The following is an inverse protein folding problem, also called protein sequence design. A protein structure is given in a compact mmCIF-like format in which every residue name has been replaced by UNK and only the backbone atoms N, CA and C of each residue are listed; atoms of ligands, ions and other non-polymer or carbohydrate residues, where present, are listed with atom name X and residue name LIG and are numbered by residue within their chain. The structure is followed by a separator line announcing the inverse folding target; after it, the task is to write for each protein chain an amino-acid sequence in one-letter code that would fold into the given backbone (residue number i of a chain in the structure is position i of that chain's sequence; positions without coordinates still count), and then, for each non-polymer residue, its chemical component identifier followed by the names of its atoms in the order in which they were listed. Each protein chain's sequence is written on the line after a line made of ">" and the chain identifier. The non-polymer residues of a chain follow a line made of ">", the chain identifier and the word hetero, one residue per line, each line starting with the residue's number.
data_IF_999118812178
#
_entry.id   IF_999118812178
#
_cell.length_a   1.000
_cell.length_b   1.000
_cell.length_c   1.000
_cell.angle_alpha   90.00
_cell.angle_beta   90.00
_cell.angle_gamma   90.00
#
_symmetry.space_group_name_H-M   'P 1'
#
loop_
_entity.id
_entity.type
_entity.pdbx_description
1 polymer ?
#
# COMPACT_ATOMS: atom_id res chain seq x y z
N UNK A 1 -80.59 18.33 -5.51
CA UNK A 1 -79.67 18.41 -6.33
C UNK A 1 -78.07 17.71 -5.66
N UNK A 2 -78.12 16.42 -6.75
CA UNK A 2 -77.09 16.44 -7.95
C UNK A 2 -75.91 16.39 -7.44
N UNK A 3 -75.38 15.32 -7.01
CA UNK A 3 -73.69 14.79 -6.40
C UNK A 3 -73.05 13.56 -7.23
N UNK A 4 -72.90 13.72 -8.30
CA UNK A 4 -72.23 12.44 -9.24
C UNK A 4 -71.19 12.07 -8.10
N UNK A 5 -71.18 10.45 -8.16
CA UNK A 5 -70.23 9.01 -7.66
C UNK A 5 -69.00 8.90 -8.85
N UNK A 6 -67.72 9.43 -8.69
CA UNK A 6 -66.91 8.68 -9.82
C UNK A 6 -66.17 7.40 -8.93
N UNK A 7 -66.33 6.40 -9.30
CA UNK A 7 -65.57 4.98 -8.85
C UNK A 7 -64.35 5.00 -9.77
N UNK A 8 -63.47 4.67 -8.65
CA UNK A 8 -61.80 4.11 -8.91
C UNK A 8 -61.99 2.76 -8.81
N UNK A 9 -61.31 2.44 -9.77
CA UNK A 9 -60.97 0.72 -9.95
C UNK A 9 -60.01 0.63 -9.43
N UNK A 10 -59.75 -0.20 -8.37
CA UNK A 10 -58.77 -0.87 -7.92
C UNK A 10 -57.63 -2.23 -8.67
N UNK A 11 -56.87 -1.88 -9.53
CA UNK A 11 -55.96 -3.05 -10.14
C UNK A 11 -55.11 -3.43 -8.58
N UNK A 12 -55.45 -4.80 -8.88
CA UNK A 12 -54.33 -5.24 -7.74
C UNK A 12 -52.98 -5.69 -8.26
N UNK A 13 -52.01 -5.26 -7.74
CA UNK A 13 -50.69 -5.70 -7.97
C UNK A 13 -50.14 -6.91 -7.10
N UNK A 14 -49.68 -7.85 -7.98
CA UNK A 14 -49.18 -8.89 -7.81
C UNK A 14 -47.79 -8.53 -7.27
N UNK A 15 -47.32 -9.68 -6.19
CA UNK A 15 -46.54 -9.31 -5.18
C UNK A 15 -45.16 -9.39 -6.26
N UNK A 16 -44.48 -8.82 -6.42
CA UNK A 16 -43.08 -9.35 -7.52
C UNK A 16 -41.88 -9.57 -5.74
N UNK A 17 -41.11 -10.53 -6.32
CA UNK A 17 -40.29 -11.36 -5.29
C UNK A 17 -39.03 -10.61 -5.02
N UNK A 18 -38.60 -11.01 -3.60
CA UNK A 18 -37.28 -10.03 -3.48
C UNK A 18 -35.97 -10.40 -4.24
N UNK A 19 -35.68 -10.07 -5.28
CA UNK A 19 -34.26 -10.05 -5.99
C UNK A 19 -33.54 -10.07 -4.84
N UNK A 20 -32.47 -11.36 -4.59
CA UNK A 20 -31.66 -11.08 -3.59
C UNK A 20 -30.18 -10.19 -4.26
N UNK A 21 -29.49 -9.38 -3.19
CA UNK A 21 -28.62 -8.54 -4.07
C UNK A 21 -27.28 -9.76 -4.52
N UNK A 22 -27.01 -9.74 -5.65
CA UNK A 22 -25.85 -10.25 -6.07
C UNK A 22 -24.45 -9.79 -5.62
N UNK A 23 -23.90 -10.96 -4.89
CA UNK A 23 -22.77 -10.56 -3.77
C UNK A 23 -21.73 -9.71 -4.82
N UNK A 24 -21.23 -9.08 -4.03
CA UNK A 24 -19.98 -8.31 -3.96
C UNK A 24 -18.98 -8.79 -4.96
N UNK A 25 -18.27 -9.74 -4.20
CA UNK A 25 -17.56 -10.90 -5.45
C UNK A 25 -17.68 -11.07 -6.60
N UNK A 26 -19.03 -11.17 -7.05
CA UNK A 26 -19.26 -11.50 -8.32
C UNK A 26 -19.63 -10.86 -9.08
N UNK A 27 -19.72 -9.09 -8.87
CA UNK A 27 -19.87 -8.15 -9.21
C UNK A 27 -18.09 -7.47 -9.50
N UNK A 28 -17.34 -7.57 -8.72
CA UNK A 28 -15.53 -7.35 -8.89
C UNK A 28 -15.07 -8.40 -10.07
N UNK A 29 -15.39 -9.48 -9.77
CA UNK A 29 -15.28 -10.96 -10.98
C UNK A 29 -15.54 -10.09 -12.33
N UNK A 30 -17.15 -10.00 -12.34
CA UNK A 30 -17.25 -9.24 -13.96
C UNK A 30 -16.97 -7.75 -14.35
N UNK A 31 -16.34 -6.63 -13.35
CA UNK A 31 -15.42 -5.75 -13.91
C UNK A 31 -13.95 -6.32 -14.29
N UNK A 32 -13.49 -7.41 -13.44
CA UNK A 32 -12.25 -7.47 -13.83
C UNK A 32 -11.78 -8.05 -15.28
N UNK A 33 -13.09 -9.12 -15.68
CA UNK A 33 -13.72 -9.75 -16.54
C UNK A 33 -13.67 -8.59 -17.89
N UNK A 34 -14.36 -7.55 -17.54
CA UNK A 34 -14.97 -6.35 -18.40
C UNK A 34 -13.68 -5.44 -18.73
N UNK A 35 -12.50 -5.18 -17.81
CA UNK A 35 -11.64 -4.48 -17.73
C UNK A 35 -10.62 -5.07 -18.60
N UNK A 36 -10.46 -6.60 -18.68
CA UNK A 36 -9.77 -7.11 -19.43
C UNK A 36 -9.94 -6.86 -20.90
N UNK A 37 -11.07 -7.38 -21.20
CA UNK A 37 -12.12 -7.10 -22.05
C UNK A 37 -11.95 -5.77 -23.39
N UNK A 38 -12.10 -4.49 -22.28
CA UNK A 38 -11.81 -3.12 -22.69
C UNK A 38 -10.49 -3.54 -23.20
N UNK A 39 -9.31 -3.95 -22.57
CA UNK A 39 -7.99 -3.71 -22.97
C UNK A 39 -8.24 -4.04 -24.44
N UNK A 40 -8.27 -5.67 -24.65
CA UNK A 40 -8.30 -6.06 -25.37
C UNK A 40 -8.92 -5.72 -26.89
N UNK A 41 -9.57 -4.87 -26.73
CA UNK A 41 -10.78 -3.90 -27.75
C UNK A 41 -9.90 -2.73 -28.57
N UNK A 42 -9.09 -2.18 -27.30
CA UNK A 42 -8.52 -1.11 -27.69
C UNK A 42 -7.35 -1.68 -28.18
N UNK A 43 -6.52 -3.13 -27.82
CA UNK A 43 -5.26 -3.47 -28.43
C UNK A 43 -5.69 -3.65 -30.09
N UNK A 44 -7.26 -4.70 -30.12
CA UNK A 44 -7.58 -4.82 -31.68
C UNK A 44 -7.66 -3.84 -32.54
N UNK A 45 -8.37 -2.73 -31.87
CA UNK A 45 -8.29 -1.55 -32.50
C UNK A 45 -7.52 -0.98 -33.67
N UNK A 46 -6.37 -0.75 -32.82
CA UNK A 46 -4.68 -0.34 -33.57
C UNK A 46 -4.28 -1.76 -34.28
N UNK A 47 -4.77 -3.08 -34.63
CA UNK A 47 -3.86 -4.17 -35.62
C UNK A 47 -4.61 -4.33 -36.53
N UNK A 48 -6.06 -3.33 -36.89
CA UNK A 48 -6.62 -3.45 -37.97
C UNK A 48 -5.53 -3.31 -39.30
N UNK A 49 -4.70 -2.29 -38.97
CA UNK A 49 -3.79 -1.60 -40.34
C UNK A 49 -2.75 -2.12 -40.90
N UNK A 50 -2.73 -3.73 -40.59
CA UNK A 50 -1.24 -4.33 -40.76
C UNK A 50 -1.64 -5.59 -41.30
N UNK A 51 -1.98 -5.90 -42.43
CA UNK A 51 -1.91 -7.40 -43.44
C UNK A 51 -2.61 -8.21 -43.00
N UNK A 52 -3.57 -8.77 -43.91
CA UNK A 52 -4.20 -9.53 -44.85
C UNK A 52 -2.94 -10.60 -44.97
N UNK A 53 -2.45 -11.78 -45.08
CA UNK A 53 -1.92 -12.86 -45.49
C UNK A 53 -2.19 -14.16 -44.76
N UNK A 54 -2.84 -15.51 -45.02
CA UNK A 54 -2.92 -16.63 -45.24
C UNK A 54 -2.39 -17.50 -44.09
N UNK A 55 -3.53 -18.08 -44.16
CA UNK A 55 -4.09 -19.62 -44.03
C UNK A 55 -3.19 -20.83 -43.50
N UNK A 56 -3.66 -21.70 -42.60
CA UNK A 56 -3.69 -23.24 -43.01
C UNK A 56 -3.07 -24.02 -41.42
N UNK A 57 -4.25 -24.85 -40.71
CA UNK A 57 -4.31 -25.89 -40.45
C UNK A 57 -3.49 -26.37 -39.36
N UNK A 58 -3.90 -27.15 -38.15
CA UNK A 58 -4.51 -28.46 -37.92
C UNK A 58 -4.89 -28.81 -36.58
N UNK A 59 -5.73 -29.45 -36.47
CA UNK A 59 -6.37 -30.48 -35.18
C UNK A 59 -5.70 -31.16 -34.70
N UNK A 60 -5.87 -30.96 -33.22
CA UNK A 60 -5.68 -32.31 -32.36
C UNK A 60 -5.99 -32.21 -30.83
N UNK A 61 -7.24 -32.27 -30.33
CA UNK A 61 -7.46 -33.63 -29.77
C UNK A 61 -7.35 -33.37 -27.95
N UNK A 62 -7.54 -32.98 -27.28
CA UNK A 62 -8.14 -34.05 -25.96
C UNK A 62 -7.01 -34.22 -24.76
N UNK A 63 -6.83 -33.67 -23.62
CA UNK A 63 -7.56 -34.61 -22.38
C UNK A 63 -7.38 -33.89 -20.97
N UNK A 64 -8.43 -33.94 -20.21
CA UNK A 64 -8.33 -33.38 -19.14
C UNK A 64 -7.78 -35.09 -18.13
N UNK A 65 -7.21 -34.60 -17.31
CA UNK A 65 -7.46 -35.17 -16.04
C UNK A 65 -7.58 -34.17 -14.82
N UNK A 66 -8.25 -34.83 -13.89
CA UNK A 66 -8.63 -34.19 -12.86
C UNK A 66 -7.56 -34.67 -11.35
N UNK A 67 -6.96 -33.56 -10.86
CA UNK A 67 -6.05 -33.81 -9.53
C UNK A 67 -6.87 -33.26 -8.27
N UNK A 68 -7.50 -33.75 -7.64
CA UNK A 68 -7.65 -33.52 -5.71
C UNK A 68 -6.32 -33.42 -5.19
N UNK A 69 -6.17 -32.31 -4.46
CA UNK A 69 -4.93 -32.17 -3.84
C UNK A 69 -5.80 -31.89 -2.22
N UNK A 70 -4.96 -32.40 -1.28
CA UNK A 70 -5.45 -31.67 -0.09
C UNK A 70 -5.11 -30.52 0.23
N UNK A 71 -5.55 -30.29 1.49
CA UNK A 71 -5.18 -28.72 2.20
C UNK A 71 -4.51 -29.18 3.18
N UNK A 72 -3.13 -28.55 3.08
CA UNK A 72 -2.12 -28.47 3.65
C UNK A 72 -1.40 -27.09 4.19
N UNK A 73 -1.92 -26.87 5.93
CA UNK A 73 -0.88 -26.33 6.40
C UNK A 73 -0.21 -25.74 5.53
N UNK A 74 -0.65 -23.99 6.27
CA UNK A 74 0.35 -22.80 6.10
C UNK A 74 1.07 -22.73 7.55
N UNK A 75 1.94 -23.57 7.70
CA UNK A 75 2.53 -23.26 9.10
C UNK A 75 4.22 -22.93 8.27
N UNK A 76 4.28 -21.50 8.23
CA UNK A 76 6.13 -21.12 8.25
C UNK A 76 6.09 -19.67 8.35
N UNK A 77 5.99 -19.08 9.87
CA UNK A 77 6.62 -18.09 9.98
C UNK A 77 7.81 -17.95 9.77
N UNK A 78 8.79 -17.09 8.40
CA UNK A 78 10.35 -16.90 7.99
C UNK A 78 10.30 -16.16 8.05
N UNK A 79 10.86 -16.10 9.92
CA UNK A 79 12.36 -14.55 9.79
C UNK A 79 13.20 -15.32 8.62
N UNK A 80 12.94 -13.99 7.66
CA UNK A 80 14.08 -13.98 6.49
C UNK A 80 15.66 -13.19 7.18
N UNK A 81 16.23 -13.86 7.43
CA UNK A 81 18.01 -13.71 7.99
C UNK A 81 18.60 -13.53 6.24
N UNK A 82 18.58 -12.33 5.96
CA UNK A 82 19.92 -12.23 4.77
C UNK A 82 20.98 -12.69 5.32
N UNK A 83 21.48 -12.94 4.11
CA UNK A 83 23.21 -13.83 4.15
C UNK A 83 24.12 -12.57 4.17
N UNK A 84 24.66 -12.61 5.24
CA UNK A 84 25.52 -11.38 5.66
C UNK A 84 26.75 -10.87 4.62
N UNK A 85 26.81 -9.64 4.94
CA UNK A 85 28.49 -9.04 4.99
C UNK A 85 28.40 -8.57 6.37
N UNK A 86 28.99 -9.01 7.21
CA UNK A 86 29.95 -8.65 8.39
C UNK A 86 29.92 -6.99 8.19
N UNK A 87 29.60 -6.60 9.38
CA UNK A 87 29.62 -5.25 9.12
C UNK A 87 30.87 -4.84 10.20
N UNK A 88 31.63 -4.04 9.85
CA UNK A 88 32.88 -3.47 10.88
C UNK A 88 32.71 -2.52 11.90
N UNK A 89 32.45 -3.52 13.27
CA UNK A 89 32.48 -3.14 14.63
C UNK A 89 32.48 -1.97 14.42
N UNK A 90 31.63 -0.56 14.34
CA UNK A 90 31.46 0.77 14.98
C UNK A 90 30.86 0.74 16.07
N UNK A 91 31.30 0.61 17.17
CA UNK A 91 30.64 1.40 18.31
C UNK A 91 29.48 2.04 18.31
N UNK A 92 28.67 2.35 17.86
CA UNK A 92 27.69 3.37 18.30
C UNK A 92 26.58 2.39 19.12
N UNK A 93 26.14 3.48 20.21
CA UNK A 93 25.21 2.89 21.42
C UNK A 93 24.04 2.68 20.52
N UNK A 94 23.39 1.46 20.84
CA UNK A 94 22.03 1.13 19.90
C UNK A 94 20.64 1.76 20.52
N UNK A 95 21.24 2.78 21.42
CA UNK A 95 20.38 3.78 21.72
C UNK A 95 19.67 4.96 20.93
N UNK A 96 20.40 5.00 19.83
CA UNK A 96 19.82 6.44 19.47
C UNK A 96 18.73 6.45 18.11
N UNK A 97 18.50 4.91 17.71
CA UNK A 97 17.34 4.93 16.91
C UNK A 97 15.94 4.34 17.07
N UNK A 98 14.65 5.20 16.35
CA UNK A 98 13.52 5.15 16.94
C UNK A 98 13.28 3.86 16.79
N UNK A 99 12.64 3.08 17.48
CA UNK A 99 12.39 2.04 17.59
C UNK A 99 10.87 1.27 16.89
N UNK A 100 11.09 0.53 15.82
CA UNK A 100 9.92 0.42 15.02
C UNK A 100 9.71 -1.33 14.81
N UNK A 101 8.57 -1.30 14.36
CA UNK A 101 8.03 -2.83 14.36
C UNK A 101 6.95 -2.75 12.69
N UNK A 102 6.97 -4.12 11.92
CA UNK A 102 6.24 -3.78 10.79
C UNK A 102 5.50 -5.29 10.73
N UNK A 103 4.38 -5.34 10.07
CA UNK A 103 3.74 -6.47 9.58
C UNK A 103 2.89 -6.11 8.36
N UNK A 104 2.70 -6.79 7.22
CA UNK A 104 2.58 -6.96 6.24
C UNK A 104 2.13 -8.48 5.53
N UNK A 105 0.83 -8.74 5.68
CA UNK A 105 0.14 -9.55 4.80
C UNK A 105 -0.83 -9.99 3.94
N UNK A 106 -0.77 -10.94 3.17
CA UNK A 106 -1.79 -11.45 1.65
C UNK A 106 -3.10 -10.68 2.51
N UNK A 107 -3.33 -11.25 3.68
CA UNK A 107 -4.87 -11.27 3.80
C UNK A 107 -5.75 -11.99 3.28
N UNK A 108 -7.26 -11.60 2.41
CA UNK A 108 -7.71 -12.15 1.96
C UNK A 108 -7.53 -12.55 0.15
N UNK A 109 -6.73 -11.52 -0.32
CA UNK A 109 -6.19 -11.47 -1.44
C UNK A 109 -5.75 -12.56 -2.10
N UNK A 110 -5.38 -13.08 -3.56
CA UNK A 110 -4.64 -13.88 -3.84
C UNK A 110 -3.12 -13.90 -4.20
N UNK A 111 -2.59 -12.87 -3.98
CA UNK A 111 -1.52 -11.97 -4.13
C UNK A 111 -1.33 -11.05 -3.40
N UNK A 112 0.07 -11.14 -3.10
CA UNK A 112 0.76 -9.88 -2.23
C UNK A 112 1.17 -8.70 -2.99
N UNK A 113 1.13 -8.04 -3.27
CA UNK A 113 0.93 -6.73 -4.38
C UNK A 113 1.46 -5.45 -3.19
N UNK A 114 1.45 -5.45 -1.82
CA UNK A 114 2.15 -4.71 -0.83
C UNK A 114 3.44 -4.89 -0.78
N UNK A 115 4.68 -3.36 -0.68
CA UNK A 115 5.71 -3.55 -0.21
C UNK A 115 6.25 -3.13 1.00
N UNK A 116 6.82 -3.19 1.73
CA UNK A 116 7.77 -1.97 3.17
C UNK A 116 9.11 -2.53 2.90
N UNK A 117 9.63 -0.80 3.21
CA UNK A 117 10.88 -0.74 3.10
C UNK A 117 10.82 0.47 4.93
N UNK A 118 12.03 -0.28 5.18
CA UNK A 118 12.34 0.34 6.69
C UNK A 118 14.06 0.28 6.25
N UNK A 119 14.61 1.75 6.43
CA UNK A 119 16.19 1.94 6.36
C UNK A 119 16.36 2.80 7.54
N UNK A 120 16.66 2.33 8.81
CA UNK A 120 17.13 3.38 10.05
C UNK A 120 18.83 3.98 9.76
N UNK A 121 18.82 4.81 10.21
CA UNK A 121 20.57 5.70 9.40
C UNK A 121 20.37 5.64 8.15
N UNK A 122 19.74 5.78 7.26
CA UNK A 122 19.67 5.80 5.78
C UNK A 122 20.31 7.23 5.14
N UNK A 123 20.25 8.25 5.84
CA UNK A 123 21.03 9.31 5.56
C UNK A 123 21.58 10.25 6.69
N UNK A 124 22.73 10.48 6.21
CA UNK A 124 22.82 12.00 7.57
C UNK A 124 23.24 13.14 6.75
N UNK A 125 22.85 14.24 7.18
CA UNK A 125 23.16 15.74 6.74
C UNK A 125 24.73 16.07 6.64
N UNK A 126 25.12 15.70 7.43
CA UNK A 126 26.57 16.00 7.53
C UNK A 126 27.67 14.61 8.32
N UNK A 127 28.73 14.59 7.59
CA UNK A 127 29.56 13.52 8.04
C UNK A 127 30.16 13.67 9.70
N UNK A 128 29.76 14.43 9.96
CA UNK A 128 30.17 14.56 11.85
C UNK A 128 29.78 13.89 12.19
N UNK A 129 30.84 12.61 12.86
CA UNK A 129 30.67 11.29 14.00
C UNK A 129 29.42 11.50 15.05
N UNK A 130 28.89 12.07 14.93
CA UNK A 130 28.34 13.02 16.12
C UNK A 130 26.63 13.39 16.00
N UNK A 131 26.46 13.38 14.74
CA UNK A 131 24.44 13.41 14.47
C UNK A 131 24.28 11.93 14.32
N UNK A 132 22.65 12.34 14.82
CA UNK A 132 21.72 11.32 14.72
C UNK A 132 21.66 11.11 13.24
N UNK A 133 21.19 10.01 12.26
CA UNK A 133 21.13 9.86 10.95
C UNK A 133 19.70 9.90 11.13
N UNK A 134 19.10 10.62 9.76
CA UNK A 134 17.63 10.26 9.29
C UNK A 134 17.06 8.74 9.00
N UNK A 135 15.92 8.38 9.27
CA UNK A 135 15.59 7.06 9.22
C UNK A 135 14.45 7.09 8.09
N UNK A 136 13.96 6.37 7.45
CA UNK A 136 12.99 6.04 6.27
C UNK A 136 12.30 5.08 6.60
N UNK A 137 10.76 5.02 6.29
CA UNK A 137 10.13 4.54 6.38
C UNK A 137 9.14 4.34 5.35
N UNK A 138 8.59 3.59 4.33
CA UNK A 138 7.31 3.25 2.92
C UNK A 138 6.87 2.32 3.35
N UNK A 139 5.88 2.31 2.95
CA UNK A 139 4.49 1.40 2.70
C UNK A 139 4.04 1.60 1.59
N UNK A 140 4.24 0.91 0.31
CA UNK A 140 3.69 0.74 -0.50
C UNK A 140 2.64 -0.42 -1.24
N UNK A 141 1.43 0.19 -1.56
CA UNK A 141 0.12 -0.89 -2.05
C UNK A 141 0.71 -0.80 -3.26
N UNK A 142 0.47 -1.65 -3.99
CA UNK A 142 0.78 -2.19 -5.36
C UNK A 142 -0.84 -2.69 -5.60
N UNK A 143 -0.82 -2.27 -7.46
CA UNK A 143 -2.55 -2.68 -7.51
C UNK A 143 -1.55 -3.04 -9.54
N UNK A 144 -2.54 -4.17 -9.74
CA UNK A 144 -2.27 -4.80 -11.30
C UNK A 144 -1.03 -5.82 -11.26
N UNK A 145 -0.28 -5.62 -10.23
CA UNK A 145 1.17 -6.68 -10.19
C UNK A 145 2.04 -6.02 -9.05
N UNK A 146 2.64 -6.52 -8.53
CA UNK A 146 3.50 -6.33 -7.53
C UNK A 146 5.00 -5.64 -7.72
N UNK A 147 4.78 -5.40 -9.07
CA UNK A 147 6.71 -5.31 -9.27
C UNK A 147 6.79 -3.67 -8.81
N UNK A 148 5.88 -2.91 -9.21
CA UNK A 148 6.17 -1.64 -9.15
C UNK A 148 6.62 -0.82 -7.69
N UNK A 149 5.49 -1.62 -6.78
CA UNK A 149 5.77 -1.28 -5.24
C UNK A 149 7.38 -2.17 -5.01
N UNK A 150 7.43 -2.85 -5.16
CA UNK A 150 8.64 -4.05 -5.13
C UNK A 150 9.63 -3.08 -5.69
N UNK A 151 9.91 -2.78 -6.84
CA UNK A 151 10.77 -1.46 -7.15
C UNK A 151 11.12 -0.11 -6.14
N UNK A 152 9.71 0.50 -5.92
CA UNK A 152 9.81 1.35 -4.70
C UNK A 152 10.35 0.92 -3.30
N UNK A 153 9.99 -0.13 -2.81
CA UNK A 153 10.84 -0.97 -1.59
C UNK A 153 12.07 -0.65 -2.42
N UNK A 154 12.44 -1.55 -3.60
CA UNK A 154 14.14 -1.25 -3.46
C UNK A 154 14.47 0.01 -3.68
N UNK A 155 14.13 0.94 -4.36
CA UNK A 155 14.84 2.55 -4.63
C UNK A 155 14.48 3.77 -4.37
N UNK A 156 13.18 3.54 -4.15
CA UNK A 156 12.86 5.14 -3.29
C UNK A 156 13.83 6.10 -2.30
N UNK A 157 13.97 4.71 -1.08
CA UNK A 157 14.62 5.69 -0.13
C UNK A 157 16.08 5.78 -0.75
N UNK A 158 17.14 5.21 -1.51
CA UNK A 158 18.26 5.67 -2.39
C UNK A 158 17.91 7.17 -2.90
N UNK A 159 16.51 7.16 -3.44
CA UNK A 159 16.69 7.79 -4.80
C UNK A 159 16.09 9.27 -3.60
N UNK A 160 15.47 9.38 -2.43
CA UNK A 160 15.57 10.28 -1.58
C UNK A 160 16.79 10.94 -0.76
N UNK A 161 17.43 9.77 -0.78
CA UNK A 161 18.64 10.18 0.34
C UNK A 161 19.69 11.04 -0.88
N UNK A 162 19.43 10.98 -1.97
CA UNK A 162 20.33 11.90 -3.16
C UNK A 162 19.17 13.12 -3.66
N UNK A 163 18.14 12.77 -3.09
CA UNK A 163 17.96 14.11 -3.52
C UNK A 163 17.62 15.25 -2.43
N UNK A 164 17.86 14.73 -1.08
CA UNK A 164 18.39 15.73 -0.30
C UNK A 164 19.56 15.69 -0.06
N UNK A 165 20.85 15.10 -0.39
CA UNK A 165 21.88 15.36 -0.57
C UNK A 165 22.47 16.46 -1.52
N UNK A 166 21.02 16.81 -2.71
CA UNK A 166 21.56 17.56 -3.40
C UNK A 166 21.01 19.15 -2.97
N UNK A 167 20.07 18.87 -1.67
CA UNK A 167 18.96 20.42 -1.61
C UNK A 167 19.76 20.93 -0.60
N UNK A 168 20.75 21.52 -0.28
CA UNK A 168 21.38 22.76 0.78
C UNK A 168 20.40 23.35 1.47
N UNK A 169 19.10 23.71 0.60
CA UNK A 169 18.20 25.00 1.63
C UNK A 169 16.94 23.62 2.26
N UNK A 170 17.56 22.54 3.11
CA UNK A 170 16.38 21.82 3.91
C UNK A 170 14.83 21.99 2.97
N UNK A 171 14.81 22.30 1.75
CA UNK A 171 13.42 22.11 1.16
C UNK A 171 12.54 20.91 0.94
N UNK A 172 12.34 20.26 1.75
CA UNK A 172 11.52 18.68 1.72
C UNK A 172 10.81 18.81 0.93
N UNK A 173 10.11 19.27 0.84
CA UNK A 173 8.64 19.41 -0.67
C UNK A 173 9.40 18.99 -1.96
N UNK A 174 10.66 20.08 -2.10
CA UNK A 174 11.21 20.01 -3.19
C UNK A 174 11.74 18.54 -3.21
N UNK A 175 12.52 18.07 -2.36
CA UNK A 175 13.96 16.95 -2.10
C UNK A 175 12.29 15.53 -2.91
N UNK A 176 11.82 15.86 -2.22
CA UNK A 176 10.26 14.47 -1.64
C UNK A 176 9.66 13.82 -3.21
N UNK A 177 9.05 15.73 -3.77
CA UNK A 177 8.40 15.68 -5.53
C UNK A 177 9.24 15.27 -6.72
N UNK A 178 10.61 15.72 -6.23
CA UNK A 178 11.77 15.19 -7.32
C UNK A 178 11.92 13.75 -7.43
N UNK A 179 11.91 13.48 -5.81
CA UNK A 179 12.16 11.55 -5.71
C UNK A 179 11.39 10.91 -6.66
N UNK A 180 9.81 11.27 -6.12
CA UNK A 180 8.53 10.26 -6.75
C UNK A 180 8.53 10.50 -8.01
N UNK A 181 9.11 11.92 -8.76
CA UNK A 181 9.12 12.03 -10.27
C UNK A 181 9.89 10.73 -10.75
N UNK A 182 11.03 10.83 -10.04
CA UNK A 182 11.92 10.19 -10.43
C UNK A 182 12.12 8.74 -10.18
N UNK A 183 11.53 8.18 -9.47
CA UNK A 183 10.70 7.17 -9.11
C UNK A 183 9.83 6.32 -10.25
N UNK A 184 8.88 7.14 -10.74
CA UNK A 184 7.89 7.37 -11.75
C UNK A 184 8.52 7.00 -13.02
N UNK A 185 9.60 7.94 -13.40
CA UNK A 185 10.44 7.83 -14.63
C UNK A 185 11.24 6.46 -14.62
N UNK A 186 11.60 5.93 -13.21
CA UNK A 186 12.42 4.86 -13.37
C UNK A 186 11.48 3.61 -13.90
N UNK A 187 10.29 3.63 -13.24
CA UNK A 187 9.53 2.65 -13.55
C UNK A 187 9.19 2.56 -14.77
N UNK A 188 8.68 3.56 -15.68
CA UNK A 188 7.99 3.56 -16.99
C UNK A 188 9.20 3.27 -17.85
N UNK A 189 10.50 3.83 -17.36
CA UNK A 189 11.49 3.53 -18.58
C UNK A 189 11.90 1.84 -18.99
N UNK A 190 12.32 1.40 -17.45
CA UNK A 190 12.03 -0.19 -17.39
C UNK A 190 11.27 -1.01 -18.22
N UNK A 191 9.41 -0.57 -17.98
CA UNK A 191 8.74 -0.92 -18.89
C UNK A 191 8.74 -1.19 -20.75
N UNK A 192 9.28 -0.10 -20.92
CA UNK A 192 10.25 0.42 -22.12
C UNK A 192 11.28 -0.50 -22.99
N UNK A 193 12.06 -0.60 -22.09
CA UNK A 193 13.33 -1.71 -22.10
C UNK A 193 13.28 -3.01 -21.88
N UNK A 194 12.58 -3.29 -21.59
CA UNK A 194 12.53 -4.91 -21.28
C UNK A 194 12.48 -5.95 -22.56
N UNK A 195 12.95 -5.59 -23.52
CA UNK A 195 13.39 -6.18 -24.61
C UNK A 195 14.22 -7.28 -25.08
N UNK A 196 15.37 -7.41 -23.81
CA UNK A 196 16.31 -8.19 -23.12
C UNK A 196 16.42 -8.72 -22.42
N UNK A 197 16.46 -9.52 -21.99
CA UNK A 197 16.98 -10.97 -20.91
C UNK A 197 17.30 -10.12 -19.34
N UNK A 198 16.45 -10.25 -18.71
CA UNK A 198 16.39 -9.95 -17.09
C UNK A 198 15.88 -10.84 -16.23
N UNK A 199 16.83 -11.82 -15.63
CA UNK A 199 17.14 -13.14 -14.38
C UNK A 199 15.35 -12.82 -13.46
N UNK A 200 14.64 -13.61 -13.44
CA UNK A 200 13.91 -14.44 -12.57
C UNK A 200 13.24 -12.97 -11.53
N UNK A 201 12.29 -12.67 -11.96
CA UNK A 201 11.22 -12.28 -11.41
C UNK A 201 9.83 -12.85 -11.79
N UNK A 202 9.21 -13.88 -11.40
CA UNK A 202 7.91 -14.35 -12.44
C UNK A 202 6.94 -12.99 -12.09
N UNK A 203 6.86 -12.31 -12.78
CA UNK A 203 5.61 -10.99 -12.55
C UNK A 203 4.96 -11.97 -13.69
N UNK A 204 3.34 -12.10 -13.12
CA UNK A 204 1.99 -12.29 -13.75
C UNK A 204 2.06 -11.31 -15.15
N UNK A 205 2.54 -9.98 -14.70
CA UNK A 205 2.09 -9.10 -16.00
C UNK A 205 3.05 -9.66 -17.31
N UNK A 206 4.02 -10.13 -16.91
CA UNK A 206 5.26 -10.46 -17.74
C UNK A 206 4.86 -11.41 -18.80
N UNK A 207 3.43 -12.56 -17.97
CA UNK A 207 2.92 -13.21 -19.07
C UNK A 207 1.87 -12.91 -19.85
N UNK A 208 1.21 -11.98 -19.18
CA UNK A 208 -0.25 -11.52 -20.09
C UNK A 208 -0.01 -10.39 -20.58
N UNK A 209 1.13 -9.58 -20.44
CA UNK A 209 0.73 -8.16 -21.45
C UNK A 209 2.27 -7.61 -21.67
N UNK A 210 3.29 -7.75 -22.97
CA UNK A 210 4.41 -7.11 -23.68
C UNK A 210 4.50 -5.62 -22.64
N UNK A 211 3.34 -4.79 -22.20
CA UNK A 211 3.59 -3.75 -21.84
C UNK A 211 2.48 -3.44 -19.95
N UNK A 212 3.62 -3.16 -19.29
CA UNK A 212 3.25 -2.96 -17.78
C UNK A 212 2.54 -1.79 -17.31
N UNK A 213 1.92 -0.77 -18.14
CA UNK A 213 1.23 0.15 -18.57
C UNK A 213 0.18 0.37 -17.50
N UNK A 214 -0.42 -0.48 -17.08
CA UNK A 214 -1.52 -0.89 -16.23
C UNK A 214 -1.40 -1.28 -14.48
N UNK A 215 -0.12 -1.03 -14.36
CA UNK A 215 0.40 -1.61 -13.04
C UNK A 215 0.94 -0.13 -12.56
N UNK A 216 0.57 0.06 -10.78
CA UNK A 216 1.05 0.99 -10.27
C UNK A 216 0.97 0.50 -8.50
N UNK A 217 1.92 1.06 -8.05
CA UNK A 217 1.83 1.67 -6.78
C UNK A 217 1.03 3.20 -5.38
N UNK A 218 0.82 3.30 -4.57
CA UNK A 218 0.34 3.97 -3.68
C UNK A 218 1.85 4.56 -3.45
N UNK A 219 2.46 4.96 -2.71
CA UNK A 219 3.81 5.19 -2.03
C UNK A 219 2.77 6.21 -0.65
N UNK A 220 2.96 5.92 0.31
CA UNK A 220 3.48 6.71 1.62
C UNK A 220 4.83 6.53 2.24
N UNK A 221 5.70 7.30 2.47
CA UNK A 221 6.96 7.25 2.55
C UNK A 221 6.91 8.52 4.08
N UNK A 222 7.95 8.72 4.91
CA UNK A 222 8.26 9.00 6.04
C UNK A 222 9.78 9.32 6.43
N UNK A 223 10.47 10.13 6.22
CA UNK A 223 11.60 10.55 6.63
C UNK A 223 11.44 10.83 8.29
N UNK A 224 12.02 10.44 9.27
CA UNK A 224 12.00 10.72 10.56
C UNK A 224 13.61 11.43 10.98
N UNK A 225 13.60 12.47 11.26
CA UNK A 225 14.65 13.18 11.46
C UNK A 225 14.81 13.17 13.00
N UNK A 226 15.69 14.20 14.12
CA UNK A 226 15.64 14.80 15.83
C UNK A 226 14.93 15.35 15.71
N UNK A 227 14.37 16.69 14.47
CA UNK A 227 13.65 17.50 14.41
C UNK A 227 12.40 17.62 14.03
N UNK A 228 12.13 16.83 13.20
CA UNK A 228 10.89 16.73 12.17
C UNK A 228 10.55 15.29 11.74
N UNK A 229 9.54 15.41 11.81
CA UNK A 229 8.70 13.93 10.70
C UNK A 229 8.14 14.53 9.51
N UNK A 230 9.00 14.17 8.33
CA UNK A 230 8.38 14.63 7.27
C UNK A 230 7.43 13.23 6.28
N UNK A 231 6.35 13.67 5.52
CA UNK A 231 5.63 12.38 5.43
C UNK A 231 5.42 13.07 4.14
N UNK A 232 5.44 12.18 3.25
CA UNK A 232 5.07 11.83 1.62
C UNK A 232 4.39 11.50 0.87
N UNK A 233 3.06 11.67 0.54
CA UNK A 233 1.95 10.53 0.04
C UNK A 233 1.73 10.61 -1.16
N UNK A 234 1.28 9.78 -2.27
CA UNK A 234 1.15 9.37 -3.27
C UNK A 234 0.26 7.86 -3.16
N UNK A 235 -1.30 8.66 -3.59
CA UNK A 235 -2.49 7.37 -3.39
C UNK A 235 -3.21 7.22 -2.23
N UNK A 236 -3.92 6.60 -1.70
CA UNK A 236 -4.55 6.60 -0.27
C UNK A 236 -4.07 5.03 0.70
N UNK A 237 -2.40 5.26 0.70
CA UNK A 237 -2.14 4.85 2.16
C UNK A 237 -2.07 5.78 2.56
N UNK A 238 -1.98 6.08 4.12
CA UNK A 238 -1.89 7.03 5.01
C UNK A 238 -0.75 6.61 6.29
N UNK A 239 -0.39 7.95 6.93
CA UNK A 239 0.24 7.90 7.83
C UNK A 239 -0.11 9.04 8.79
N UNK A 240 -0.56 8.38 9.97
CA UNK A 240 -0.90 9.23 11.64
C UNK A 240 0.27 9.28 12.44
N UNK A 241 -0.22 10.15 13.24
CA UNK A 241 0.80 10.25 14.42
C UNK A 241 -0.05 10.39 15.42
N UNK A 242 0.65 9.81 16.32
CA UNK A 242 -0.13 9.76 17.68
C UNK A 242 0.64 10.67 18.96
N UNK A 243 -0.19 11.73 18.81
CA UNK A 243 0.62 12.50 19.92
C UNK A 243 -0.33 12.89 21.32
N UNK A 244 0.27 13.06 22.12
CA UNK A 244 -0.62 12.90 23.61
C UNK A 244 -1.52 12.27 23.63
N UNK A 245 -1.36 10.75 22.69
CA UNK A 245 -2.98 9.90 23.03
C UNK A 245 -4.14 10.70 21.75
N UNK A 246 -3.82 11.89 21.14
CA UNK A 246 -4.06 12.35 20.09
C UNK A 246 -3.56 11.88 18.32
N UNK A 247 -4.95 11.22 17.48
CA UNK A 247 -4.40 10.92 16.08
C UNK A 247 -4.34 12.08 15.53
N UNK A 248 -3.27 12.14 14.85
CA UNK A 248 -3.28 13.11 14.33
C UNK A 248 -2.77 12.93 12.41
N UNK A 249 -3.74 12.63 11.68
CA UNK A 249 -3.51 12.48 9.81
C UNK A 249 -2.34 13.26 9.46
N UNK A 250 -1.33 12.75 9.07
CA UNK A 250 0.01 13.55 8.61
C UNK A 250 -0.06 13.52 7.06
N UNK A 251 -1.12 12.31 6.40
CA UNK A 251 -1.81 12.59 5.14
C UNK A 251 -3.10 12.13 4.72
N UNK A 252 -3.42 13.24 3.78
CA UNK A 252 -4.87 13.03 3.26
C UNK A 252 -5.16 11.96 2.28
N UNK A 253 -5.74 10.97 1.90
CA UNK A 253 -5.84 10.06 0.29
C UNK A 253 -6.29 10.49 -0.46
N UNK A 254 -5.92 10.29 -1.69
CA UNK A 254 -6.10 10.72 -2.94
C UNK A 254 -6.96 10.39 -3.47
N UNK A 255 -8.07 9.70 -2.73
CA UNK A 255 -9.25 9.68 -3.60
C UNK A 255 -9.85 10.44 -4.87
N UNK A 256 -10.10 9.54 -6.06
CA UNK A 256 -10.73 10.26 -7.67
C UNK A 256 -12.10 11.41 -6.78
N UNK A 257 -12.68 11.33 -6.17
CA UNK A 257 -13.93 12.46 -6.15
C UNK A 257 -13.52 13.80 -4.60
N UNK A 258 -12.16 13.26 -4.28
CA UNK A 258 -11.74 14.35 -3.36
C UNK A 258 -11.75 15.61 -4.11
N UNK A 259 -12.54 17.15 -3.79
CA UNK A 259 -13.18 18.29 -4.61
C UNK A 259 -11.46 18.83 -5.52
N UNK A 260 -10.54 18.60 -4.91
CA UNK A 260 -9.29 19.23 -5.58
C UNK A 260 -8.84 18.12 -6.66
N UNK A 261 -9.00 16.94 -6.39
CA UNK A 261 -8.33 16.08 -7.38
C UNK A 261 -9.35 15.55 -8.76
N UNK A 262 -10.42 15.63 -8.26
CA UNK A 262 -12.10 15.65 -9.12
C UNK A 262 -12.10 16.85 -10.17
N UNK A 263 -11.57 17.76 -9.60
CA UNK A 263 -11.36 19.07 -10.38
C UNK A 263 -10.21 19.01 -11.16
N UNK A 264 -9.15 18.61 -10.71
CA UNK A 264 -7.43 18.08 -11.24
C UNK A 264 -8.20 17.54 -12.82
N UNK A 265 -8.56 16.35 -11.94
CA UNK A 265 -9.11 15.58 -13.44
C UNK A 265 -10.19 15.40 -14.63
N UNK A 266 -10.89 16.39 -14.42
CA UNK A 266 -11.69 17.17 -15.09
C UNK A 266 -11.27 18.15 -15.93
N UNK A 267 -10.10 18.84 -15.34
CA UNK A 267 -9.39 19.89 -16.06
C UNK A 267 -8.20 19.26 -16.93
N UNK A 268 -7.93 18.12 -16.80
CA UNK A 268 -7.07 17.24 -17.74
C UNK A 268 -7.71 16.39 -18.58
N UNK A 269 -9.24 16.90 -18.78
CA UNK A 269 -9.91 16.20 -19.79
C UNK A 269 -10.47 14.88 -19.17
N UNK A 270 -10.36 13.94 -17.99
CA UNK A 270 -10.77 13.37 -17.42
C UNK A 270 -11.82 13.07 -17.08
N UNK A 271 -12.76 11.83 -16.62
CA UNK A 271 -13.89 11.47 -15.62
C UNK A 271 -13.75 10.55 -14.72
N UNK A 272 -14.27 11.14 -13.38
CA UNK A 272 -14.67 10.31 -12.77
C UNK A 272 -15.70 9.53 -12.72
N UNK A 273 -15.58 8.14 -12.64
CA UNK A 273 -17.20 7.49 -12.58
C UNK A 273 -17.36 6.67 -11.87
N UNK A 274 -18.50 7.02 -10.39
CA UNK A 274 -18.76 5.95 -9.38
C UNK A 274 -19.52 4.85 -9.84
N UNK A 275 -19.07 3.71 -9.54
CA UNK A 275 -18.83 2.52 -9.57
C UNK A 275 -17.78 1.70 -8.20
N UNK A 276 -18.76 1.18 -7.46
CA UNK A 276 -18.12 0.74 -6.40
C UNK A 276 -17.00 1.58 -5.85
N UNK A 277 -17.63 2.84 -5.21
CA UNK A 277 -16.45 3.61 -5.24
C UNK A 277 -16.13 4.84 -6.91
N UNK A 278 -15.29 6.39 -6.18
CA UNK A 278 -15.29 6.76 -7.36
C UNK A 278 -14.19 5.88 -8.07
N UNK A 279 -14.02 6.16 -9.45
CA UNK A 279 -12.96 5.72 -9.89
C UNK A 279 -12.09 6.82 -11.21
N UNK A 280 -11.34 6.74 -11.50
CA UNK A 280 -10.86 7.58 -12.66
C UNK A 280 -10.89 6.68 -13.91
N UNK A 281 -11.91 7.60 -14.71
CA UNK A 281 -12.05 6.42 -15.72
C UNK A 281 -12.71 5.30 -15.54
N UNK A 282 -13.56 5.22 -14.38
CA UNK A 282 -13.85 3.93 -14.34
C UNK A 282 -13.11 2.63 -13.96
N UNK A 283 -12.00 2.92 -14.02
CA UNK A 283 -10.71 1.87 -13.69
C UNK A 283 -10.34 2.07 -12.51
N UNK A 284 -9.66 3.17 -11.84
CA UNK A 284 -8.61 2.90 -10.74
C UNK A 284 -9.17 3.75 -9.19
N UNK A 285 -9.27 3.50 -8.38
CA UNK A 285 -9.97 3.92 -7.42
C UNK A 285 -8.94 4.78 -6.34
N UNK A 286 -8.14 5.60 -7.15
CA UNK A 286 -7.24 6.17 -6.20
C UNK A 286 -6.59 7.55 -7.53
N UNK A 287 -6.19 9.31 -7.49
CA UNK A 287 -6.31 9.91 -8.19
C UNK A 287 -4.50 10.00 -8.41
N UNK A 288 -4.06 9.51 -7.58
CA UNK A 288 -2.55 9.33 -7.64
C UNK A 288 -1.88 7.92 -7.38
N UNK A 289 -0.70 7.88 -8.26
CA UNK A 289 -0.12 6.47 -8.16
C UNK A 289 1.14 6.56 -9.11
N UNK A 290 2.06 5.97 -8.48
CA UNK A 290 3.41 5.51 -9.40
C UNK A 290 3.30 4.55 -10.19
N UNK A 291 3.22 4.55 -11.31
CA UNK A 291 3.23 3.89 -12.34
C UNK A 291 1.59 4.21 -13.17
N UNK A 292 1.13 3.66 -13.91
CA UNK A 292 -0.19 3.24 -14.41
C UNK A 292 -0.19 4.66 -15.33
N UNK A 293 1.38 4.12 -16.04
CA UNK A 293 1.45 5.10 -17.47
C UNK A 293 -0.17 5.34 -18.23
N UNK A 294 -0.77 4.16 -18.78
CA UNK A 294 -1.91 4.25 -19.74
C UNK A 294 -3.27 5.27 -18.92
N UNK A 295 -3.22 5.84 -17.37
CA UNK A 295 -4.08 6.49 -16.85
C UNK A 295 -3.72 8.08 -17.17
N UNK A 296 -2.24 8.16 -17.12
CA UNK A 296 -1.64 9.95 -17.51
C UNK A 296 -2.46 10.32 -18.51
N UNK A 297 -2.54 11.60 -18.41
CA UNK A 297 -2.32 13.07 -16.77
C UNK A 297 -3.47 12.60 -15.89
N UNK A 298 -4.49 11.89 -15.97
CA UNK A 298 -5.40 11.82 -14.86
C UNK A 298 -4.79 11.90 -13.76
N UNK A 299 -3.99 10.53 -13.48
CA UNK A 299 -3.16 9.73 -12.63
C UNK A 299 -1.92 10.39 -12.51
N UNK A 300 -1.24 11.21 -11.38
CA UNK A 300 -0.42 11.73 -11.56
C UNK A 300 0.46 10.87 -10.55
N UNK A 301 2.27 10.65 -10.30
CA UNK A 301 2.43 11.01 -9.43
C UNK A 301 3.10 11.67 -8.42
N UNK A 302 2.89 12.80 -8.24
CA UNK A 302 3.00 14.03 -7.40
C UNK A 302 2.50 13.87 -6.40
N UNK A 303 3.56 13.81 -5.52
CA UNK A 303 2.98 13.48 -3.70
C UNK A 303 2.68 15.04 -3.06
N UNK A 304 1.51 14.95 -1.91
CA UNK A 304 1.69 15.92 -1.17
C UNK A 304 2.74 15.10 0.00
N UNK A 305 3.31 16.77 0.28
CA UNK A 305 4.19 16.81 1.54
C UNK A 305 3.74 17.47 2.57
N UNK A 306 4.02 16.51 3.90
CA UNK A 306 3.65 17.35 5.33
C UNK A 306 5.22 17.23 6.02
N UNK A 307 5.39 18.60 6.46
CA UNK A 307 6.71 18.70 7.39
C UNK A 307 6.03 18.77 8.67
N UNK A 308 6.29 18.10 9.70
CA UNK A 308 6.04 18.43 10.94
C UNK A 308 7.24 18.39 12.53
N UNK A 309 6.76 19.33 13.02
CA UNK A 309 8.12 19.75 14.06
C UNK A 309 7.87 18.48 14.43
N UNK A 310 9.00 17.71 15.26
CA UNK A 310 8.79 16.84 16.61
C UNK A 310 9.24 17.44 18.00
N UNK A 311 8.10 16.70 19.03
CA UNK A 311 7.85 17.24 20.65
C UNK A 311 8.08 16.14 21.23
N UNK A 312 8.49 16.38 22.39
CA UNK A 312 8.26 15.30 23.56
C UNK A 312 6.93 14.78 23.89
N UNK A 313 5.58 14.63 22.61
CA UNK A 313 4.54 14.74 22.85
C UNK A 313 4.39 13.38 22.05
N UNK A 314 5.62 13.64 21.33
CA UNK A 314 5.34 12.39 20.04
C UNK A 314 5.21 11.17 20.36
N UNK A 315 4.33 9.98 20.47
CA UNK A 315 4.45 9.00 21.26
C UNK A 315 4.33 7.90 19.96
N UNK A 316 3.86 7.91 18.37
CA UNK A 316 4.13 6.90 17.76
C UNK A 316 3.55 7.43 16.25
N UNK A 317 4.48 6.74 14.71
CA UNK A 317 3.77 7.10 13.97
C UNK A 317 3.90 6.01 13.29
N UNK A 318 2.62 5.76 12.48
CA UNK A 318 1.87 4.69 12.01
C UNK A 318 1.99 5.18 10.40
N UNK A 319 1.95 4.50 9.86
CA UNK A 319 2.15 3.95 8.17
C UNK A 319 1.31 2.82 7.77
N UNK A 320 0.34 2.96 6.66
CA UNK A 320 -0.13 1.66 6.90
C UNK A 320 -0.85 1.91 4.82
N UNK A 321 -1.21 0.85 4.26
CA UNK A 321 -2.35 0.62 3.13
C UNK A 321 -3.60 0.77 3.68
N UNK A 322 -4.47 1.12 2.50
CA UNK A 322 -5.87 0.89 2.80
C UNK A 322 -6.60 -0.33 3.45
N UNK A 323 -5.88 -1.39 3.12
CA UNK A 323 -6.51 -2.93 3.77
C UNK A 323 -6.15 -2.26 5.51
N UNK A 324 -5.43 -1.57 5.84
CA UNK A 324 -6.24 -0.59 6.81
C UNK A 324 -7.29 0.40 7.70
N UNK A 325 -6.85 1.32 6.50
CA UNK A 325 -7.52 2.15 7.23
C UNK A 325 -8.80 2.21 6.79
N UNK A 326 -9.70 1.02 5.12
CA UNK A 326 -10.93 1.33 4.85
C UNK A 326 -11.53 0.47 6.37
N UNK A 327 -11.22 -0.08 7.36
CA UNK A 327 -11.52 -0.62 8.61
C UNK A 327 -11.43 -0.09 9.45
N UNK A 328 -10.44 0.48 9.68
CA UNK A 328 -9.79 0.90 11.28
C UNK A 328 -9.57 2.28 10.76
N UNK A 329 -10.12 3.10 11.94
CA UNK A 329 -10.20 4.35 12.37
C UNK A 329 -8.85 4.89 12.53
N UNK A 330 -8.48 6.17 12.35
CA UNK A 330 -7.29 7.00 12.91
C UNK A 330 -7.15 6.69 14.09
N UNK A 331 -8.09 6.84 15.24
CA UNK A 331 -7.95 6.99 16.36
C UNK A 331 -8.06 5.64 17.31
N UNK A 332 -8.64 4.63 16.66
CA UNK A 332 -8.29 3.13 16.98
C UNK A 332 -6.77 2.71 16.63
N UNK A 333 -6.45 2.99 15.51
CA UNK A 333 -5.41 2.84 14.94
C UNK A 333 -4.10 3.34 16.01
N UNK A 334 -3.70 4.66 16.50
CA UNK A 334 -3.16 5.92 17.24
C UNK A 334 -3.80 4.77 19.01
N UNK A 335 -4.58 4.36 19.50
CA UNK A 335 -5.06 3.92 20.35
C UNK A 335 -4.22 2.45 20.81
N UNK A 336 -4.87 1.37 19.56
CA UNK A 336 -4.23 0.23 19.74
C UNK A 336 -2.42 0.16 20.03
N UNK A 337 -1.58 1.23 19.13
CA UNK A 337 -0.36 1.53 19.11
C UNK A 337 0.57 1.69 20.37
N UNK A 338 -0.78 3.13 20.59
CA UNK A 338 -0.02 3.54 22.31
C UNK A 338 -0.33 2.09 23.23
N UNK A 339 -1.40 1.43 23.39
CA UNK A 339 -1.68 0.64 24.66
C UNK A 339 -0.79 -0.54 24.47
N UNK A 340 -0.03 -0.77 23.13
CA UNK A 340 1.15 -1.71 23.20
C UNK A 340 2.32 -0.90 23.32
N UNK A 341 2.81 0.29 23.66
CA UNK A 341 3.91 0.80 23.68
C UNK A 341 4.15 1.17 25.35
N UNK A 342 3.00 1.74 25.56
CA UNK A 342 2.85 1.66 26.94
C UNK A 342 2.80 0.47 28.07
N UNK A 343 2.54 -0.57 27.65
CA UNK A 343 2.61 -1.69 28.10
C UNK A 343 3.80 -2.52 28.76
N UNK A 344 4.24 -2.40 27.12
CA UNK A 344 5.95 -2.76 26.69
C UNK A 344 6.75 -2.13 28.19
N UNK A 345 6.21 -0.84 29.05
CA UNK A 345 7.48 -0.28 29.86
C UNK A 345 6.92 -0.87 31.08
N UNK A 346 5.59 -1.39 31.07
CA UNK A 346 5.14 -2.44 32.42
C UNK A 346 6.52 -3.45 33.13
N UNK A 347 6.72 -3.30 34.18
CA UNK A 347 8.00 -4.46 34.85
C UNK A 347 6.94 -5.93 34.58
N UNK A 348 7.35 -6.89 33.83
CA UNK A 348 6.39 -8.10 33.83
C UNK A 348 6.09 -8.29 35.64
N UNK A 349 4.91 -8.77 35.39
CA UNK A 349 4.39 -8.87 37.45
C UNK A 349 5.14 -10.43 37.19
N UNK A 350 5.74 -10.97 38.31
CA UNK A 350 6.45 -12.17 38.78
C UNK A 350 5.40 -13.41 38.35
N UNK A 351 6.04 -14.29 37.60
CA UNK A 351 5.12 -15.36 36.90
C UNK A 351 4.15 -15.97 37.83
N UNK A 352 3.12 -16.08 38.37
CA UNK A 352 1.67 -16.75 39.33
C UNK A 352 1.96 -18.34 38.58
N UNK A 353 2.96 -19.38 39.51
CA UNK A 353 3.22 -20.54 38.96
C UNK A 353 4.25 -21.21 38.59
N UNK A 354 5.38 -22.29 38.74
CA UNK A 354 6.54 -22.66 38.44
C UNK A 354 5.68 -23.86 37.19
N UNK A 355 5.15 -24.05 36.50
CA UNK A 355 5.57 -24.98 35.43
C UNK A 355 6.71 -24.81 33.95
N UNK A 356 7.34 -25.79 33.73
CA UNK A 356 8.63 -26.39 32.92
C UNK A 356 7.92 -25.48 31.68
N UNK A 357 8.84 -23.81 31.64
CA UNK A 357 8.66 -23.25 30.04
C UNK A 357 10.21 -23.09 29.72
N UNK A 358 11.10 -23.41 28.87
CA UNK A 358 12.09 -23.39 28.32
C UNK A 358 12.42 -21.70 27.97
N UNK A 359 13.68 -21.34 29.11
CA UNK A 359 13.46 -19.77 28.96
C UNK A 359 14.58 -19.34 27.79
N UNK A 360 13.09 -19.31 26.69
CA UNK A 360 13.69 -18.35 25.82
C UNK A 360 14.23 -16.97 26.21
N UNK A 361 15.92 -16.63 26.10
CA UNK A 361 16.99 -15.96 26.45
C UNK A 361 15.94 -14.57 25.81
N UNK A 362 15.48 -13.40 26.57
CA UNK A 362 14.86 -12.46 26.30
C UNK A 362 16.42 -11.64 25.93
N UNK A 363 15.98 -11.66 24.45
CA UNK A 363 17.31 -10.17 23.78
C UNK A 363 16.53 -8.92 24.18
N UNK A 364 17.53 -8.10 24.18
CA UNK A 364 17.38 -6.68 24.26
C UNK A 364 16.48 -5.81 24.11
N UNK A 365 15.84 -6.08 23.37
CA UNK A 365 15.03 -5.77 22.24
C UNK A 365 13.46 -5.17 22.69
N UNK A 366 13.05 -5.11 23.70
CA UNK A 366 11.53 -4.94 24.08
C UNK A 366 10.93 -4.08 23.73
N UNK A 367 11.34 -2.40 22.89
CA UNK A 367 10.46 -1.96 22.55
C UNK A 367 9.95 -2.36 21.06
N UNK A 368 11.37 -3.05 20.38
CA UNK A 368 11.28 -3.41 18.75
C UNK A 368 9.88 -4.30 19.04
N UNK A 369 9.25 -5.08 19.88
CA UNK A 369 8.38 -6.06 20.43
C UNK A 369 7.48 -5.09 20.50
N UNK A 370 7.59 -4.13 20.87
CA UNK A 370 5.75 -3.61 21.51
C UNK A 370 5.49 -2.63 19.68
N UNK A 371 6.48 -1.78 19.27
CA UNK A 371 5.91 -1.46 18.04
C UNK A 371 5.86 -3.10 17.02
N UNK A 372 6.35 -3.91 16.86
CA UNK A 372 5.59 -5.08 16.61
C UNK A 372 4.81 -5.67 16.61
N UNK A 373 4.09 -6.41 17.90
CA UNK A 373 2.95 -6.43 18.66
C UNK A 373 1.59 -5.57 18.27
N UNK A 374 2.27 -4.34 18.04
CA UNK A 374 1.42 -3.26 17.88
C UNK A 374 1.19 -3.49 16.17
N UNK A 375 2.03 -3.25 15.18
CA UNK A 375 1.33 -3.89 13.86
C UNK A 375 0.69 -5.35 13.62
N UNK A 376 0.81 -6.20 14.60
CA UNK A 376 0.40 -7.24 14.24
C UNK A 376 -1.20 -7.34 15.01
N UNK A 377 -1.44 -6.23 16.03
CA UNK A 377 -2.47 -6.40 16.46
C UNK A 377 -3.34 -5.57 15.32
N UNK A 378 -3.20 -4.51 15.00
CA UNK A 378 -3.67 -3.59 14.03
C UNK A 378 -3.93 -4.58 12.56
N UNK A 379 -3.08 -5.35 12.23
CA UNK A 379 -3.40 -6.18 10.94
C UNK A 379 -4.51 -6.85 11.60
N UNK A 380 -4.22 -7.99 12.53
CA UNK A 380 -5.43 -8.80 13.40
C UNK A 380 -6.81 -8.43 13.47
N UNK A 381 -7.00 -6.45 13.76
CA UNK A 381 -7.82 -5.87 14.05
C UNK A 381 -8.50 -5.86 12.59
N UNK A 382 -7.96 -5.40 11.40
CA UNK A 382 -8.24 -5.32 9.99
C UNK A 382 -8.67 -6.03 9.60
N UNK A 383 -8.22 -7.75 9.95
CA UNK A 383 -8.67 -9.09 9.39
C UNK A 383 -9.75 -8.98 10.08
N UNK A 384 -10.15 -8.73 11.42
CA UNK A 384 -11.20 -9.22 12.38
C UNK A 384 -12.37 -7.92 11.46
N UNK A 385 -11.89 -7.11 11.49
CA UNK A 385 -13.08 -6.45 10.72
C UNK A 385 -13.48 -6.49 9.11
N UNK A 386 -12.97 -8.03 8.79
CA UNK A 386 -13.34 -8.02 6.89
C UNK A 386 -12.67 -7.18 5.98
N UNK A 387 -11.32 -7.01 6.44
CA UNK A 387 -10.56 -6.08 5.30
C UNK A 387 -10.53 -7.40 4.08
N UNK A 388 -10.46 -6.84 2.98
CA UNK A 388 -10.77 -8.24 2.06
C UNK A 388 -9.20 -7.88 1.32
N UNK A 389 -8.37 -7.04 1.88
CA UNK A 389 -7.30 -6.57 0.58
C UNK A 389 -5.83 -6.93 1.38
N UNK A 390 -4.50 -6.93 0.94
CA UNK A 390 -3.63 -7.27 1.74
C UNK A 390 -2.98 -6.15 2.68
N UNK A 391 -2.96 -5.71 4.15
CA UNK A 391 -2.72 -4.98 5.34
C UNK A 391 -1.14 -5.24 5.65
N UNK A 392 -0.38 -4.59 5.07
CA UNK A 392 0.39 -3.63 5.33
C UNK A 392 0.77 -2.67 6.67
N UNK A 393 1.70 -2.61 7.91
CA UNK A 393 1.04 -1.31 8.80
C UNK A 393 2.67 -1.35 9.39
N UNK A 394 3.26 -0.53 9.55
CA UNK A 394 4.66 0.03 10.46
C UNK A 394 4.05 1.04 11.41
N UNK A 395 5.06 0.26 12.61
CA UNK A 395 4.64 1.18 13.61
C UNK A 395 6.13 1.53 14.27
N UNK A 396 6.07 3.25 14.11
CA UNK A 396 7.37 3.44 14.70
C UNK A 396 7.36 4.30 16.30
N UNK A 397 8.35 4.11 16.73
CA UNK A 397 8.12 4.49 18.30
C UNK A 397 8.92 6.08 18.46
N UNK A 398 8.39 6.86 18.55
CA UNK A 398 8.77 8.32 18.40
C UNK A 398 9.13 9.12 20.04
N UNK A 399 8.72 8.41 21.48
CA UNK A 399 9.29 8.23 22.64
C UNK A 399 11.04 8.51 22.79
N UNK A 400 11.05 9.65 23.01
CA UNK A 400 12.12 9.49 24.29
C UNK A 400 13.09 8.96 25.36
#
# INVERSE_FOLDING_TARGET
>A
MAGMCCGINVGENEPTSPVEPASRTARRRRMELRQIKFITDIADTTRFKRRKIEDQDEQQQQQKPSLILPATQCENFLTLKFPGEKPKESTLHDDDFPKFGYTSVCGRRRDMEDAVTIRPSFCKKDDSKNQPGFHFYGVYDGHGCSHVAKRCKERMHAIVKEEIEKNDDDDWTQALSQSFTRMDREVGDRAKNNGGASTSTSCRCELQTPQCDAVGSTAVVSVVTPEKIVVSNCGDSRAVLCRKGVAIPLSNDHKPDRPDELTRIEEAGGRVIYWDGARVLGMLAMSRAIGDNYLKPYVIPDPEVTVTDRTSDDECLILASDGLWDVVSNETAAAVARMCLINAEKPASPPRSPGNEAVVAATKDSSDKACSDASILLTKLALARQSADNVSVVVVDLRK
#
